data_IF_656937147701
#
_entry.id   IF_656937147701
#
_cell.length_a   1.000
_cell.length_b   1.000
_cell.length_c   1.000
_cell.angle_alpha   90.00
_cell.angle_beta   90.00
_cell.angle_gamma   90.00
#
_symmetry.space_group_name_H-M   'P 1'
#
loop_
_entity.id
_entity.type
_entity.pdbx_description
1 polymer ?
#
# COMPACT_ATOMS: atom_id res chain seq x y z
N UNK A 1 46.17 14.10 35.76
CA UNK A 1 47.20 14.59 36.47
C UNK A 1 48.25 15.44 35.65
N UNK A 2 48.63 15.78 34.91
CA UNK A 2 48.80 17.23 33.87
C UNK A 2 47.66 18.38 34.38
N UNK A 3 46.72 18.51 34.52
CA UNK A 3 45.82 19.54 35.01
C UNK A 3 45.75 19.90 36.43
N UNK A 4 46.07 18.84 37.25
CA UNK A 4 45.91 19.70 38.81
C UNK A 4 47.60 19.73 39.28
N UNK A 5 48.62 19.23 38.12
CA UNK A 5 50.42 19.98 38.28
C UNK A 5 49.89 21.31 37.44
N UNK A 6 49.07 21.64 36.83
CA UNK A 6 48.58 22.85 36.19
C UNK A 6 48.03 23.88 37.28
N UNK A 7 47.18 23.03 37.98
CA UNK A 7 46.37 24.06 38.90
C UNK A 7 47.26 24.55 40.03
N UNK A 8 48.45 23.35 40.31
CA UNK A 8 49.25 23.86 41.61
C UNK A 8 50.42 24.81 40.61
N UNK A 9 50.27 25.33 39.59
CA UNK A 9 51.26 26.02 39.13
C UNK A 9 52.67 25.60 39.11
N UNK A 10 52.93 24.13 38.94
CA UNK A 10 53.94 23.38 38.57
C UNK A 10 54.43 23.00 37.47
N UNK A 11 53.28 23.58 36.49
CA UNK A 11 53.67 23.23 35.07
C UNK A 11 53.03 24.20 34.13
N UNK A 12 53.82 24.58 32.87
CA UNK A 12 53.24 25.66 31.87
C UNK A 12 51.76 25.24 31.25
N UNK A 13 51.00 26.14 30.70
CA UNK A 13 49.68 26.04 30.12
C UNK A 13 49.99 24.59 28.55
N UNK A 14 50.97 25.81 28.23
CA UNK A 14 51.62 24.60 26.99
C UNK A 14 51.54 23.49 26.85
N UNK A 15 52.64 22.91 28.45
CA UNK A 15 52.59 21.48 28.40
C UNK A 15 51.40 20.96 29.27
N UNK A 16 50.60 21.92 29.69
CA UNK A 16 49.35 20.98 29.98
C UNK A 16 48.72 20.66 28.89
N UNK A 17 48.59 21.26 27.87
CA UNK A 17 47.48 21.12 26.20
C UNK A 17 48.44 20.43 25.61
N UNK A 18 49.82 20.23 25.72
CA UNK A 18 50.27 19.04 24.48
C UNK A 18 49.79 17.71 25.19
N UNK A 19 49.73 17.88 26.83
CA UNK A 19 49.70 16.34 27.48
C UNK A 19 48.16 16.11 26.94
N UNK A 20 46.94 16.96 26.99
CA UNK A 20 45.97 16.79 26.13
C UNK A 20 45.57 16.38 25.17
N UNK A 21 46.07 17.21 24.43
CA UNK A 21 46.46 16.47 22.42
C UNK A 21 47.09 15.41 22.83
N UNK A 22 47.95 14.78 23.32
CA UNK A 22 48.47 13.70 22.90
C UNK A 22 47.50 12.45 23.42
N UNK A 23 47.11 12.57 25.03
CA UNK A 23 46.09 11.72 25.37
C UNK A 23 44.95 11.48 24.01
N UNK A 24 44.20 13.02 23.89
CA UNK A 24 43.43 12.83 22.74
C UNK A 24 43.58 11.93 21.30
N UNK A 25 44.68 12.22 21.22
CA UNK A 25 45.39 11.07 20.35
C UNK A 25 45.66 9.54 20.51
N UNK A 26 45.59 9.69 21.60
CA UNK A 26 45.99 8.20 22.27
C UNK A 26 44.48 7.20 22.29
N UNK A 27 43.26 8.37 22.39
CA UNK A 27 42.23 7.56 23.11
C UNK A 27 41.51 7.81 21.65
N UNK A 28 41.62 8.68 20.44
CA UNK A 28 41.20 8.14 19.12
C UNK A 28 41.90 6.65 18.71
N UNK A 29 43.26 6.54 18.64
CA UNK A 29 43.82 4.92 18.15
C UNK A 29 42.66 3.88 19.03
N UNK A 30 42.67 4.31 20.28
CA UNK A 30 41.85 3.28 21.23
C UNK A 30 40.43 2.56 20.82
N UNK A 31 40.01 4.12 20.06
CA UNK A 31 38.40 3.65 19.81
C UNK A 31 38.59 3.43 18.16
N UNK A 32 39.70 3.84 17.34
CA UNK A 32 39.71 3.00 16.04
C UNK A 32 39.46 1.34 16.65
N UNK A 33 40.89 1.07 17.26
CA UNK A 33 41.03 -0.26 17.49
C UNK A 33 40.31 -1.17 18.02
N UNK A 34 39.29 -0.51 18.89
CA UNK A 34 38.52 -1.26 19.62
C UNK A 34 36.77 -1.32 18.16
N UNK A 35 37.19 -0.14 17.07
CA UNK A 35 36.06 -0.55 16.46
C UNK A 35 36.31 -1.14 15.43
N UNK A 36 37.82 -1.74 15.07
CA UNK A 36 38.23 -2.56 14.36
C UNK A 36 38.17 -3.91 14.99
N UNK A 37 38.53 -4.83 16.25
CA UNK A 37 38.22 -5.68 17.02
C UNK A 37 36.32 -5.53 16.55
N UNK A 38 35.15 -4.88 17.05
CA UNK A 38 34.18 -5.35 16.70
C UNK A 38 33.43 -5.43 15.07
N UNK A 39 34.44 -4.94 14.28
CA UNK A 39 34.22 -5.19 13.17
C UNK A 39 34.34 -6.36 12.72
N UNK A 40 35.59 -7.37 13.51
CA UNK A 40 35.77 -9.04 13.27
C UNK A 40 34.98 -9.79 13.33
N UNK A 41 33.26 -9.61 14.11
CA UNK A 41 32.30 -10.30 14.30
C UNK A 41 30.96 -9.63 13.49
N UNK A 42 30.33 -9.93 12.66
CA UNK A 42 29.40 -9.72 12.12
C UNK A 42 27.87 -10.30 12.53
N UNK A 43 27.36 -9.31 13.21
CA UNK A 43 25.67 -9.46 13.81
C UNK A 43 24.94 -9.49 13.10
N UNK A 44 23.47 -10.35 13.27
CA UNK A 44 21.97 -9.78 12.64
C UNK A 44 21.55 -8.52 12.78
N UNK A 45 21.29 -7.69 11.98
CA UNK A 45 20.66 -6.08 12.75
C UNK A 45 19.08 -6.50 12.81
N UNK A 46 18.49 -7.76 12.85
CA UNK A 46 16.98 -7.84 12.94
C UNK A 46 17.11 -9.17 13.22
N UNK A 47 16.03 -10.38 13.73
CA UNK A 47 15.53 -11.40 13.22
C UNK A 47 15.35 -11.85 11.79
N UNK A 48 15.77 -12.97 11.52
CA UNK A 48 15.16 -13.23 9.80
C UNK A 48 15.37 -14.58 9.65
N UNK A 49 15.95 -14.64 8.23
CA UNK A 49 16.09 -16.14 7.55
C UNK A 49 17.54 -15.67 6.75
N UNK A 50 18.72 -16.25 6.95
CA UNK A 50 19.56 -16.12 6.46
C UNK A 50 19.65 -16.70 5.13
N UNK A 51 19.59 -16.15 3.98
CA UNK A 51 19.67 -16.71 2.25
C UNK A 51 21.03 -16.27 1.58
N UNK A 52 21.39 -16.59 0.77
CA UNK A 52 22.59 -16.12 -0.64
C UNK A 52 23.63 -16.40 0.43
N UNK A 53 23.79 -16.90 1.26
CA UNK A 53 25.07 -17.44 2.00
C UNK A 53 26.45 -17.54 1.04
N UNK A 54 27.16 -16.56 1.05
CA UNK A 54 28.58 -16.52 0.61
C UNK A 54 29.61 -16.59 0.80
N UNK A 55 29.74 -16.59 2.48
CA UNK A 55 31.05 -16.80 3.02
C UNK A 55 31.22 -18.16 3.13
N UNK A 56 32.65 -18.57 3.35
CA UNK A 56 33.16 -19.73 3.44
C UNK A 56 34.22 -20.03 4.18
N UNK A 57 34.56 -21.05 5.05
CA UNK A 57 35.75 -21.04 6.04
C UNK A 57 37.05 -20.52 5.08
N UNK A 58 37.98 -20.11 5.54
CA UNK A 58 39.30 -19.59 4.81
C UNK A 58 39.12 -18.40 3.52
N UNK A 59 37.62 -17.81 3.18
CA UNK A 59 37.59 -16.59 2.45
C UNK A 59 38.20 -15.62 3.00
N UNK A 60 39.11 -15.02 2.48
CA UNK A 60 39.25 -13.49 2.63
C UNK A 60 38.13 -12.43 2.26
N UNK A 61 37.63 -11.85 3.03
CA UNK A 61 36.59 -10.97 3.04
C UNK A 61 36.87 -9.84 3.13
N UNK A 62 36.20 -9.03 1.64
CA UNK A 62 36.56 -7.34 1.86
C UNK A 62 35.35 -6.27 2.68
N UNK A 63 35.96 -4.74 3.43
CA UNK A 63 34.09 -4.57 4.00
C UNK A 63 33.53 -3.98 2.82
N UNK A 64 34.43 -4.00 1.69
CA UNK A 64 33.68 -2.40 0.78
C UNK A 64 33.06 -3.47 -0.49
N UNK A 65 33.27 -4.34 -0.55
CA UNK A 65 32.67 -5.15 -1.91
C UNK A 65 32.34 -6.57 -1.91
N UNK A 66 32.51 -7.12 -0.89
CA UNK A 66 32.28 -8.94 -0.31
C UNK A 66 30.46 -9.06 0.10
N UNK A 67 29.75 -9.07 -0.93
CA UNK A 67 28.09 -9.97 -0.38
C UNK A 67 28.73 -11.24 0.88
N UNK A 68 28.15 -11.17 1.96
CA UNK A 68 28.37 -12.05 3.13
C UNK A 68 27.23 -12.94 3.08
N UNK A 69 26.10 -12.76 2.48
CA UNK A 69 24.85 -13.09 2.51
C UNK A 69 23.94 -12.08 3.02
N UNK A 70 22.28 -12.88 2.70
CA UNK A 70 21.25 -12.01 2.52
C UNK A 70 20.48 -11.76 3.77
N UNK A 71 19.94 -11.29 4.87
CA UNK A 71 19.25 -11.54 5.85
C UNK A 71 17.55 -10.91 5.21
N UNK A 72 16.79 -11.91 5.59
CA UNK A 72 15.01 -11.58 4.87
C UNK A 72 14.37 -11.60 6.21
N UNK A 73 13.52 -10.57 6.59
CA UNK A 73 12.52 -10.37 7.40
C UNK A 73 11.13 -11.08 6.94
N UNK A 74 10.76 -11.99 6.99
CA UNK A 74 9.72 -13.13 6.76
C UNK A 74 8.56 -12.91 7.73
N UNK A 75 8.72 -11.99 8.81
CA UNK A 75 7.80 -11.18 9.60
C UNK A 75 7.17 -10.05 9.29
N UNK A 76 7.90 -9.09 8.83
CA UNK A 76 7.43 -7.48 8.35
C UNK A 76 7.61 -7.45 7.10
N UNK A 77 6.02 -8.47 6.22
CA UNK A 77 6.26 -8.40 4.90
C UNK A 77 4.84 -7.22 4.17
N UNK A 78 5.86 -6.49 3.26
CA UNK A 78 4.87 -5.36 2.48
C UNK A 78 4.06 -6.15 1.25
N UNK A 79 3.36 -5.72 0.72
CA UNK A 79 3.01 -5.85 -0.48
C UNK A 79 2.99 -4.61 -1.36
N UNK A 80 3.46 -4.36 -2.50
CA UNK A 80 3.15 -3.15 -3.19
C UNK A 80 2.69 -3.80 -4.72
N UNK A 81 1.66 -2.79 -5.02
CA UNK A 81 0.63 -2.87 -6.48
C UNK A 81 0.65 -0.98 -6.72
N UNK A 82 0.38 -1.05 -7.75
CA UNK A 82 -0.15 -0.21 -8.56
C UNK A 82 -1.60 0.34 -8.74
N UNK A 83 -1.84 1.48 -8.48
CA UNK A 83 -3.41 1.90 -9.14
C UNK A 83 -3.34 2.88 -10.16
N UNK A 84 -4.46 2.48 -11.25
CA UNK A 84 -4.34 4.00 -11.82
C UNK A 84 -4.70 5.29 -11.49
N UNK A 85 -4.57 6.55 -12.11
CA UNK A 85 -4.92 7.55 -11.40
C UNK A 85 -6.06 7.55 -11.35
N UNK A 86 -6.81 7.35 -11.93
CA UNK A 86 -8.57 7.29 -11.73
C UNK A 86 -9.19 6.72 -10.73
N UNK A 87 -8.84 5.40 -10.17
CA UNK A 87 -9.10 4.41 -9.00
C UNK A 87 -8.45 5.83 -8.10
N UNK A 88 -7.45 6.53 -7.89
CA UNK A 88 -6.79 7.06 -6.58
C UNK A 88 -7.36 8.39 -6.65
N UNK A 89 -8.35 8.57 -7.79
CA UNK A 89 -8.62 9.86 -7.62
C UNK A 89 -10.09 9.78 -6.30
N UNK A 90 -10.89 8.29 -7.07
CA UNK A 90 -12.02 8.25 -6.57
C UNK A 90 -11.99 7.83 -4.93
N UNK A 91 -10.67 7.24 -4.71
CA UNK A 91 -10.06 7.34 -3.05
C UNK A 91 -10.17 8.40 -2.05
N UNK A 92 -8.99 9.55 -3.47
CA UNK A 92 -9.40 10.60 -2.65
C UNK A 92 -10.86 11.29 -2.58
N UNK A 93 -11.82 11.20 -3.02
CA UNK A 93 -12.97 11.45 -3.08
C UNK A 93 -13.65 11.08 -1.86
N UNK A 94 -13.33 9.94 -1.06
CA UNK A 94 -14.10 8.50 -0.04
C UNK A 94 -13.89 9.66 0.68
N UNK A 95 -15.14 9.32 1.53
CA UNK A 95 -15.18 9.86 3.17
C UNK A 95 -13.89 8.93 4.21
N UNK A 96 -13.77 7.31 3.61
CA UNK A 96 -12.42 7.07 4.35
C UNK A 96 -11.38 7.29 3.59
N UNK A 97 -10.43 7.41 4.92
CA UNK A 97 -8.84 7.82 4.47
C UNK A 97 -8.16 6.23 3.84
N UNK A 98 -7.03 6.67 2.82
CA UNK A 98 -6.66 5.85 2.07
C UNK A 98 -5.75 4.65 2.88
N UNK A 99 -5.20 5.69 3.60
CA UNK A 99 -4.25 4.98 4.88
C UNK A 99 -4.58 3.92 5.92
N UNK A 100 -4.68 3.02 6.11
CA UNK A 100 -5.09 1.58 6.84
C UNK A 100 -6.56 0.96 6.16
N UNK A 101 -6.66 1.45 5.37
CA UNK A 101 -7.71 0.37 4.38
C UNK A 101 -7.39 -0.79 4.42
N UNK A 102 -8.40 -1.76 4.68
CA UNK A 102 -8.07 -3.11 4.74
C UNK A 102 -8.16 -3.34 3.37
N UNK A 103 -7.06 -4.70 2.89
CA UNK A 103 -6.83 -5.19 1.89
C UNK A 103 -6.87 -7.06 2.09
N UNK A 104 -7.55 -7.58 1.17
CA UNK A 104 -7.06 -8.84 1.20
C UNK A 104 -6.01 -9.10 -0.10
N UNK A 105 -5.30 -9.83 0.69
CA UNK A 105 -4.34 -10.02 -0.71
C UNK A 105 -4.26 -12.07 -0.57
N UNK A 106 -4.29 -12.64 -1.36
CA UNK A 106 -4.47 -13.56 -2.31
C UNK A 106 -3.25 -14.29 -2.75
N UNK A 107 -2.72 -15.22 -2.01
CA UNK A 107 -1.51 -15.89 -2.84
C UNK A 107 -2.23 -17.46 -3.17
N UNK A 108 -2.08 -17.64 -4.21
CA UNK A 108 -2.30 -19.52 -4.96
C UNK A 108 -1.18 -20.03 -4.84
N UNK A 109 -0.84 -20.92 -4.42
CA UNK A 109 0.40 -21.91 -4.61
C UNK A 109 -0.36 -23.44 -4.17
N UNK A 110 0.16 -23.95 -6.31
CA UNK A 110 -0.93 -25.42 -6.29
C UNK A 110 -1.92 -25.20 -6.55
N UNK A 111 -3.13 -25.35 -5.32
CA UNK A 111 -4.84 -25.71 -5.59
C UNK A 111 -4.86 -25.16 -4.70
N UNK A 112 -4.01 -24.32 -3.81
CA UNK A 112 -4.70 -24.06 -2.29
C UNK A 112 -4.76 -22.36 -2.78
N UNK A 113 -5.33 -21.62 -2.39
CA UNK A 113 -5.51 -20.20 -1.86
C UNK A 113 -4.97 -20.28 -0.78
N UNK A 114 -4.09 -19.27 -0.25
CA UNK A 114 -3.95 -18.49 1.23
C UNK A 114 -4.11 -17.55 1.02
N UNK A 115 -4.98 -16.48 2.18
CA UNK A 115 -5.57 -15.44 2.15
C UNK A 115 -5.01 -14.85 3.71
N UNK A 116 -4.41 -13.40 3.14
CA UNK A 116 -4.21 -12.85 4.49
C UNK A 116 -4.80 -11.41 4.29
N UNK A 117 -4.77 -10.95 5.86
CA UNK A 117 -5.29 -9.13 5.60
C UNK A 117 -3.95 -8.53 5.78
N UNK A 118 -4.08 -7.26 5.09
CA UNK A 118 -3.31 -6.43 5.40
C UNK A 118 -3.79 -4.97 5.16
N UNK A 119 -3.32 -4.16 5.42
CA UNK A 119 -3.68 -2.75 5.67
C UNK A 119 -2.40 -1.66 4.80
N UNK A 120 -3.26 -0.54 4.06
CA UNK A 120 -2.44 0.51 3.56
C UNK A 120 -1.46 1.09 4.89
N UNK A 121 -0.75 1.30 4.32
CA UNK A 121 0.85 1.96 5.42
C UNK A 121 1.40 2.93 4.74
N UNK A 122 0.89 2.97 3.43
CA UNK A 122 1.81 4.05 2.56
C UNK A 122 1.46 4.28 1.49
N UNK A 123 1.33 5.59 1.05
CA UNK A 123 1.34 6.30 -0.53
C UNK A 123 2.36 6.67 -1.14
N UNK A 124 3.17 5.74 -2.46
CA UNK A 124 4.04 6.73 -2.93
C UNK A 124 3.80 8.06 -3.19
N UNK A 125 4.67 8.77 -3.28
CA UNK A 125 5.16 10.20 -3.63
C UNK A 125 5.14 10.93 -4.54
N UNK A 126 4.81 9.51 -5.56
CA UNK A 126 5.39 9.99 -7.28
C UNK A 126 4.18 8.84 -7.91
N UNK A 127 4.18 9.80 -9.67
CA UNK A 127 3.23 8.75 -10.67
C UNK A 127 4.61 7.98 -11.19
N UNK A 128 4.44 7.12 -10.84
CA UNK A 128 5.37 5.79 -11.57
C UNK A 128 5.14 6.04 -13.19
N UNK A 129 6.30 6.80 -14.04
CA UNK A 129 6.17 6.63 -14.91
C UNK A 129 6.08 5.93 -16.09
N UNK A 130 6.51 4.10 -16.18
CA UNK A 130 6.03 3.14 -16.72
C UNK A 130 4.72 3.47 -16.78
N UNK A 131 4.20 3.41 -15.69
CA UNK A 131 2.21 2.97 -15.55
C UNK A 131 1.55 3.80 -15.48
N UNK A 132 1.72 4.78 -15.20
CA UNK A 132 0.97 6.29 -15.38
C UNK A 132 0.15 6.43 -13.73
N UNK A 133 0.54 4.91 -12.94
CA UNK A 133 -0.05 4.96 -11.65
C UNK A 133 0.57 5.41 -10.40
N UNK A 134 -0.13 5.30 -9.60
CA UNK A 134 0.50 5.47 -7.72
C UNK A 134 0.64 4.48 -7.21
N UNK A 135 1.90 4.08 -6.74
CA UNK A 135 2.21 3.01 -6.07
C UNK A 135 1.79 3.10 -4.80
N UNK A 136 1.31 2.36 -4.21
CA UNK A 136 0.55 1.77 -2.55
C UNK A 136 1.01 0.56 -1.98
N UNK A 137 1.81 0.78 -1.04
CA UNK A 137 1.68 -0.33 0.15
C UNK A 137 0.99 -0.86 1.30
N UNK A 138 0.81 -2.17 1.46
CA UNK A 138 0.02 -2.56 2.23
C UNK A 138 0.98 -3.28 3.09
N UNK A 139 0.68 -3.39 4.60
CA UNK A 139 1.46 -4.89 5.60
C UNK A 139 0.52 -5.31 5.49
N UNK A 140 1.46 -6.57 5.43
CA UNK A 140 0.71 -7.83 5.47
C UNK A 140 0.06 -8.06 7.45
N UNK A 141 -0.67 -8.13 7.48
CA UNK A 141 -1.08 -8.66 9.11
C UNK A 141 -0.34 -10.21 9.33
N UNK A 142 0.58 -10.64 10.18
CA UNK A 142 0.81 -12.04 9.73
C UNK A 142 0.77 -12.30 11.33
N UNK A 143 -0.14 -13.57 11.52
CA UNK A 143 0.61 -14.10 13.26
C UNK A 143 2.42 -14.21 12.91
N UNK A 144 3.09 -13.50 13.92
CA UNK A 144 4.49 -13.78 14.02
C UNK A 144 4.98 -15.03 14.99
N UNK A 145 3.65 -15.50 15.78
CA UNK A 145 4.09 -16.88 16.26
C UNK A 145 4.00 -18.11 15.63
N UNK A 146 3.28 -17.75 14.33
CA UNK A 146 3.24 -18.98 13.08
C UNK A 146 4.51 -18.95 12.14
N UNK A 147 4.56 -20.02 11.51
CA UNK A 147 5.57 -19.97 10.16
C UNK A 147 4.30 -19.26 9.23
N UNK A 148 5.11 -18.70 8.40
CA UNK A 148 3.88 -18.34 6.80
C UNK A 148 4.89 -18.90 5.91
N UNK A 149 4.07 -19.81 5.18
CA UNK A 149 4.55 -20.22 4.01
C UNK A 149 5.15 -19.19 2.67
N UNK A 150 4.26 -17.55 2.94
CA UNK A 150 4.46 -16.78 2.20
C UNK A 150 5.72 -16.24 2.30
N UNK A 151 6.21 -15.86 0.70
CA UNK A 151 7.72 -15.54 0.72
C UNK A 151 8.06 -14.32 -0.22
N UNK A 152 9.31 -13.28 0.42
CA UNK A 152 9.27 -12.42 -0.43
C UNK A 152 9.42 -12.22 -1.87
N UNK A 153 8.84 -11.85 -2.65
CA UNK A 153 8.65 -11.90 -4.16
C UNK A 153 7.75 -12.55 -5.00
N UNK A 154 6.21 -13.02 -3.82
CA UNK A 154 5.42 -13.98 -4.49
C UNK A 154 4.66 -12.84 -5.15
N UNK A 155 4.16 -13.60 -6.71
CA UNK A 155 3.21 -12.58 -7.02
C UNK A 155 1.65 -13.17 -6.11
N UNK A 156 0.90 -11.89 -5.92
CA UNK A 156 -0.62 -12.38 -4.94
C UNK A 156 -1.60 -11.18 -6.43
N UNK A 157 -2.55 -11.90 -5.34
CA UNK A 157 -3.88 -11.13 -5.96
C UNK A 157 -4.59 -10.23 -4.94
N UNK A 158 -5.28 -8.71 -5.27
CA UNK A 158 -5.24 -7.80 -4.24
C UNK A 158 -7.13 -7.96 -4.47
N UNK A 159 -7.75 -7.93 -3.76
CA UNK A 159 -8.99 -7.06 -2.96
C UNK A 159 -8.77 -5.90 -1.92
N UNK A 160 -9.17 -4.93 -3.05
CA UNK A 160 -9.21 -3.74 -1.79
C UNK A 160 -10.48 -2.80 -2.72
N UNK A 161 -11.19 -2.48 -1.28
CA UNK A 161 -12.47 -1.74 -1.55
C UNK A 161 -12.16 -0.42 -1.98
N UNK A 162 -13.12 -0.31 -2.84
CA UNK A 162 -13.15 1.00 -3.86
C UNK A 162 -13.88 2.21 -2.99
N UNK A 163 -14.15 2.99 -3.42
CA UNK A 163 -14.89 4.08 -2.93
C UNK A 163 -16.44 3.77 -2.77
N UNK A 164 -16.86 4.20 -1.35
CA UNK A 164 -18.13 4.04 -0.79
C UNK A 164 -18.93 4.92 -1.60
N UNK A 165 -20.40 4.37 -2.15
CA UNK A 165 -21.17 5.22 -2.69
C UNK A 165 -22.76 5.09 -1.58
N UNK A 166 -23.23 6.20 -1.48
CA UNK A 166 -24.29 6.11 -0.42
C UNK A 166 -25.45 6.86 -1.42
N UNK A 167 -26.82 6.18 -1.17
CA UNK A 167 -27.83 6.59 -1.40
C UNK A 167 -27.86 6.61 -2.61
N UNK A 168 -27.15 5.91 -3.44
CA UNK A 168 -26.85 5.73 -4.95
C UNK A 168 -28.29 3.96 -5.10
N UNK A 169 -28.37 4.16 -6.44
CA UNK A 169 -29.65 2.97 -6.68
C UNK A 169 -28.85 2.16 -7.62
N UNK A 170 -28.15 0.68 -8.07
CA UNK A 170 -27.50 -0.14 -8.62
C UNK A 170 -28.69 -0.68 -9.62
N UNK A 171 -28.30 0.09 -10.83
CA UNK A 171 -29.15 -0.44 -11.65
C UNK A 171 -28.31 -1.20 -12.79
N UNK A 172 -28.91 -2.10 -14.00
CA UNK A 172 -27.52 -2.76 -15.59
C UNK A 172 -27.44 -1.79 -16.12
N UNK A 173 -26.38 -2.10 -16.91
CA UNK A 173 -25.82 -0.59 -17.60
C UNK A 173 -26.63 -0.82 -18.78
N UNK A 174 -27.35 -1.67 -19.41
CA UNK A 174 -27.87 -2.08 -20.45
C UNK A 174 -29.49 -0.92 -20.18
N UNK A 175 -29.66 -0.44 -18.99
CA UNK A 175 -31.32 0.24 -18.45
C UNK A 175 -30.85 1.88 -19.01
N UNK A 176 -29.58 2.31 -18.81
CA UNK A 176 -29.11 3.51 -18.82
C UNK A 176 -28.99 4.06 -20.81
N UNK A 177 -29.53 5.20 -20.87
CA UNK A 177 -30.17 5.71 -22.18
C UNK A 177 -29.07 7.07 -22.03
N UNK A 178 -27.90 7.27 -23.06
CA UNK A 178 -27.44 8.46 -23.77
C UNK A 178 -26.78 9.00 -22.09
N UNK A 179 -26.39 7.32 -21.47
CA UNK A 179 -25.79 8.50 -20.24
C UNK A 179 -26.55 9.59 -19.35
N UNK A 180 -27.85 9.53 -19.75
CA UNK A 180 -28.44 10.92 -19.09
C UNK A 180 -29.90 10.33 -18.25
N UNK A 181 -30.98 9.15 -18.82
CA UNK A 181 -32.05 8.73 -18.40
C UNK A 181 -32.21 7.38 -18.73
N UNK A 182 -33.41 7.06 -17.63
CA UNK A 182 -33.57 5.56 -17.78
C UNK A 182 -34.95 5.85 -17.93
N UNK A 183 -35.83 5.25 -18.62
CA UNK A 183 -37.58 4.72 -18.27
C UNK A 183 -37.78 4.01 -17.26
N UNK A 184 -39.17 4.09 -16.43
CA UNK A 184 -39.58 3.47 -15.39
C UNK A 184 -40.92 3.27 -16.12
N UNK A 185 -41.54 2.24 -15.62
CA UNK A 185 -43.10 1.61 -16.30
C UNK A 185 -43.87 2.37 -15.22
N UNK A 186 -44.82 3.33 -15.61
CA UNK A 186 -45.87 3.87 -14.42
C UNK A 186 -46.96 3.86 -14.93
N UNK A 187 -48.17 3.09 -14.93
CA UNK A 187 -48.96 2.93 -15.07
C UNK A 187 -49.43 2.67 -16.30
N UNK A 188 -48.41 1.12 -16.51
CA UNK A 188 -47.91 0.74 -17.85
C UNK A 188 -48.03 1.59 -19.33
N UNK A 189 -47.02 2.75 -18.60
CA UNK A 189 -46.30 3.94 -19.36
C UNK A 189 -45.13 4.09 -19.38
N UNK A 190 -44.13 4.32 -20.34
CA UNK A 190 -42.84 4.59 -20.08
C UNK A 190 -43.06 6.32 -19.58
N UNK A 191 -42.07 6.28 -18.56
CA UNK A 191 -41.74 7.85 -17.96
C UNK A 191 -40.21 7.64 -17.82
N UNK A 192 -39.81 8.55 -18.36
CA UNK A 192 -38.30 9.28 -18.42
C UNK A 192 -38.21 10.18 -16.77
N UNK A 193 -37.11 9.27 -16.43
CA UNK A 193 -36.02 10.00 -15.03
C UNK A 193 -34.48 10.34 -15.46
N UNK A 194 -34.54 11.24 -15.63
CA UNK A 194 -32.72 11.97 -15.26
C UNK A 194 -32.33 11.58 -14.28
N UNK A 195 -31.34 10.91 -14.51
CA UNK A 195 -29.87 10.16 -13.73
C UNK A 195 -28.95 10.79 -13.81
N UNK A 196 -28.05 10.95 -12.64
CA UNK A 196 -26.42 11.22 -12.77
C UNK A 196 -25.93 9.71 -12.43
N UNK A 197 -25.23 10.15 -13.18
CA UNK A 197 -24.08 8.50 -12.98
C UNK A 197 -22.97 8.59 -11.95
N UNK A 198 -22.91 8.19 -10.63
CA UNK A 198 -22.10 8.44 -9.82
C UNK A 198 -20.94 7.40 -9.78
N UNK A 199 -20.74 6.16 -10.14
CA UNK A 199 -20.07 5.14 -10.77
C UNK A 199 -20.23 3.73 -11.65
N UNK A 200 -19.70 3.06 -11.42
CA UNK A 200 -19.63 1.41 -12.29
C UNK A 200 -19.39 0.13 -11.16
N UNK A 201 -20.42 -0.61 -11.01
CA UNK A 201 -20.21 -1.85 -10.38
C UNK A 201 -20.24 -2.73 -11.11
N UNK A 202 -19.01 -3.43 -12.21
CA UNK A 202 -19.24 -4.47 -13.25
C UNK A 202 -19.86 -4.43 -14.72
N UNK A 203 -21.05 -5.03 -14.22
CA UNK A 203 -22.17 -4.67 -15.61
C UNK A 203 -23.14 -3.51 -14.87
N UNK A 204 -23.00 -3.35 -13.94
CA UNK A 204 -24.23 -2.36 -13.49
C UNK A 204 -23.40 -0.91 -13.12
N UNK A 205 -24.17 0.02 -13.45
CA UNK A 205 -23.86 1.81 -13.10
C UNK A 205 -24.68 2.04 -11.63
N UNK A 206 -24.27 2.88 -11.13
CA UNK A 206 -24.44 3.55 -10.05
C UNK A 206 -25.18 4.62 -10.40
N UNK A 207 -26.36 4.99 -10.05
CA UNK A 207 -26.87 5.97 -10.36
C UNK A 207 -28.28 7.46 -8.96
N UNK A 208 -27.74 8.24 -9.29
CA UNK A 208 -28.73 8.99 -8.27
C UNK A 208 -29.60 9.53 -9.55
N UNK A 209 -30.88 9.78 -9.04
CA UNK A 209 -32.21 10.22 -10.01
C UNK A 209 -32.10 12.09 -9.84
N UNK A 210 -31.32 12.55 -10.81
CA UNK A 210 -31.67 14.35 -10.70
C UNK A 210 -32.65 15.00 -10.25
N UNK A 211 -33.88 14.51 -9.51
CA UNK A 211 -35.10 14.58 -8.77
C UNK A 211 -35.63 13.46 -8.15
N UNK A 212 -35.45 13.96 -6.50
CA UNK A 212 -35.71 13.14 -5.73
C UNK A 212 -37.46 12.58 -5.60
N UNK A 213 -37.28 11.48 -5.54
CA UNK A 213 -38.37 10.80 -5.44
C UNK A 213 -38.94 10.25 -6.77
N UNK A 214 -38.55 10.15 -7.72
CA UNK A 214 -38.67 9.98 -8.96
C UNK A 214 -39.03 8.50 -9.57
N UNK A 215 -38.23 7.51 -7.99
CA UNK A 215 -37.94 6.23 -8.60
C UNK A 215 -38.26 5.59 -7.00
N UNK A 216 -38.86 4.86 -6.92
CA UNK A 216 -39.04 3.91 -5.52
C UNK A 216 -39.20 2.36 -5.33
N UNK A 217 -39.23 1.82 -4.26
CA UNK A 217 -38.22 0.54 -4.45
C UNK A 217 -39.81 -0.18 -5.05
N UNK A 218 -39.29 -1.15 -5.75
CA UNK A 218 -40.54 -1.97 -6.46
C UNK A 218 -41.07 -1.24 -7.80
N UNK A 219 -40.17 0.02 -8.48
CA UNK A 219 -40.36 0.44 -9.52
C UNK A 219 -39.77 -0.50 -10.62
N UNK A 220 -40.81 -0.58 -11.97
CA UNK A 220 -39.74 -1.63 -12.92
C UNK A 220 -39.25 -0.96 -13.78
N UNK A 221 -38.04 -1.30 -14.13
CA UNK A 221 -36.77 -0.41 -15.14
C UNK A 221 -36.61 -1.13 -16.70
N UNK A 222 -36.78 -0.46 -17.54
CA UNK A 222 -36.53 -0.71 -18.69
C UNK A 222 -35.25 -1.25 -19.07
N UNK A 223 -35.06 -2.53 -19.61
CA UNK A 223 -33.78 -2.56 -19.60
C UNK A 223 -33.33 -3.81 -20.88
N UNK A 224 -34.12 -3.34 -21.46
CA UNK A 224 -34.18 -3.58 -23.16
C UNK A 224 -34.10 -2.34 -23.74
N UNK A 225 -33.13 -1.64 -24.81
CA UNK A 225 -33.45 -1.24 -25.73
C UNK A 225 -34.44 -1.15 -26.70
N UNK A 226 -35.39 -0.52 -26.47
CA UNK A 226 -36.46 -0.47 -27.33
C UNK A 226 -36.32 0.46 -28.81
N UNK A 227 -36.88 0.39 -29.52
CA UNK A 227 -35.90 1.10 -30.89
C UNK A 227 -37.30 2.14 -31.13
N UNK A 228 -37.98 1.97 -30.16
CA UNK A 228 -39.06 3.53 -30.00
C UNK A 228 -39.39 3.78 -28.82
N UNK A 229 -38.61 3.78 -27.76
CA UNK A 229 -38.58 4.10 -26.51
C UNK A 229 -38.71 5.71 -26.68
N UNK A 230 -40.39 6.28 -25.68
CA UNK A 230 -40.49 7.52 -25.70
C UNK A 230 -41.48 7.62 -24.59
N UNK A 231 -41.33 9.15 -23.72
CA UNK A 231 -42.05 9.21 -22.79
C UNK A 231 -43.50 8.97 -23.48
N UNK A 232 -44.37 7.94 -22.65
CA UNK A 232 -45.71 8.15 -22.73
C UNK A 232 -46.45 6.77 -23.42
N UNK A 233 -45.15 6.02 -24.05
CA UNK A 233 -45.20 5.13 -25.08
C UNK A 233 -45.68 3.78 -23.97
N UNK A 234 -46.79 3.33 -23.95
CA UNK A 234 -47.63 2.09 -23.34
C UNK A 234 -46.88 0.67 -23.68
N UNK A 235 -46.73 0.19 -22.74
CA UNK A 235 -45.80 -0.90 -22.71
C UNK A 235 -46.51 -2.50 -21.82
N UNK A 236 -46.30 -3.17 -22.43
CA UNK A 236 -46.57 -4.44 -22.02
C UNK A 236 -45.14 -4.92 -20.87
N UNK A 237 -45.80 -5.76 -19.68
CA UNK A 237 -44.83 -6.22 -18.94
C UNK A 237 -44.68 -7.46 -19.24
N UNK A 238 -43.74 -8.02 -19.54
CA UNK A 238 -43.74 -9.56 -20.11
C UNK A 238 -43.25 -10.24 -18.67
#
# INVERSE_FOLDING_TARGET
>A
RADELFKQGSISEQFRDNALLEKTQQELVLSESEKDLRDTELFAPFDGVINDVQATLGKQVSTFNDKIGEIIDIKNMEVRFSISKSQYGRLLEDENEILGRAIEVRWTVGQKDLIFDASISRVGAEITSNTGGVNIFATIEMDKEQETPLRPGAFVRLRMPDKTYVSVIRIPETAVFNDEYIYIVKDQRLKKVGIAISGYDQSNVLIKPTQELMIQNGDLIVTNQLREAGEGVKVDIL
#
